data_IF_994591487709
#
_entry.id   IF_994591487709
#
_cell.length_a   1.000
_cell.length_b   1.000
_cell.length_c   1.000
_cell.angle_alpha   90.00
_cell.angle_beta   90.00
_cell.angle_gamma   90.00
#
_symmetry.space_group_name_H-M   'P 1'
#
loop_
_entity.id
_entity.type
_entity.pdbx_description
1 polymer ?
#
# COMPACT_ATOMS: atom_id res chain seq x y z
N UNK A 1 -29.64 17.98 2.78
CA UNK A 1 -28.00 18.03 3.22
C UNK A 1 -27.47 17.04 3.14
N UNK A 2 -26.83 17.01 2.12
CA UNK A 2 -26.25 16.00 1.65
C UNK A 2 -24.95 15.77 2.60
N UNK A 3 -25.19 14.81 3.25
CA UNK A 3 -23.80 14.18 4.06
C UNK A 3 -22.31 14.07 2.94
N UNK A 4 -21.82 15.04 3.15
CA UNK A 4 -20.56 14.97 2.36
C UNK A 4 -19.58 13.87 3.20
N UNK A 5 -19.64 12.66 2.73
CA UNK A 5 -18.78 11.81 2.90
C UNK A 5 -17.18 12.81 3.49
N UNK A 6 -16.96 12.29 4.21
CA UNK A 6 -15.58 13.26 5.10
C UNK A 6 -14.62 12.30 4.17
N UNK A 7 -13.97 13.19 3.21
CA UNK A 7 -12.67 12.87 2.07
C UNK A 7 -11.52 11.87 2.99
N UNK A 8 -11.28 11.11 2.63
CA UNK A 8 -10.44 10.67 3.91
C UNK A 8 -8.48 10.99 3.32
N UNK A 9 -8.56 10.97 2.72
CA UNK A 9 -6.93 11.17 2.31
C UNK A 9 -6.91 12.03 1.22
N UNK A 10 -6.57 13.55 1.21
CA UNK A 10 -6.29 14.54 0.02
C UNK A 10 -4.97 14.68 -0.49
N UNK A 11 -4.44 14.96 -1.08
CA UNK A 11 -3.28 15.53 -1.91
C UNK A 11 -3.38 16.52 -2.86
N UNK A 12 -2.60 17.77 -2.40
CA UNK A 12 -3.00 19.23 -2.85
C UNK A 12 -1.94 19.80 -3.29
N UNK A 13 -2.00 19.60 -4.69
CA UNK A 13 -0.71 20.81 -5.37
C UNK A 13 0.74 20.24 -4.60
N UNK A 14 0.95 19.01 -4.47
CA UNK A 14 1.85 17.89 -3.98
C UNK A 14 3.51 18.41 -4.89
N UNK A 15 4.14 18.73 -4.50
CA UNK A 15 5.78 18.47 -5.59
C UNK A 15 6.97 18.26 -4.52
N UNK A 16 7.55 17.30 -4.65
CA UNK A 16 8.99 17.02 -4.56
C UNK A 16 10.15 16.60 -5.19
N UNK A 17 11.48 16.94 -5.03
CA UNK A 17 12.85 16.77 -5.52
C UNK A 17 13.44 16.24 -4.55
N UNK A 18 14.26 15.11 -5.43
CA UNK A 18 15.41 14.69 -5.12
C UNK A 18 16.59 15.42 -5.44
N UNK A 19 17.23 15.92 -4.72
CA UNK A 19 18.58 16.93 -4.97
C UNK A 19 18.49 17.82 -5.96
N UNK A 20 18.33 17.52 -7.21
CA UNK A 20 18.18 18.49 -8.35
C UNK A 20 16.83 18.00 -9.95
N UNK A 21 16.43 16.85 -9.10
CA UNK A 21 15.84 16.59 -10.11
C UNK A 21 14.37 15.94 -9.43
N UNK A 22 13.43 17.02 -10.24
CA UNK A 22 12.01 17.27 -9.88
C UNK A 22 11.16 15.93 -10.72
N UNK A 23 10.37 15.29 -9.19
CA UNK A 23 10.43 13.76 -9.51
C UNK A 23 8.49 13.73 -9.29
N UNK A 24 8.46 14.98 -8.09
CA UNK A 24 6.65 15.25 -7.94
C UNK A 24 6.16 16.21 -8.61
N UNK A 25 5.41 16.58 -9.41
CA UNK A 25 5.03 18.01 -10.08
C UNK A 25 3.56 18.57 -9.90
N UNK A 26 3.49 18.86 -9.07
CA UNK A 26 1.84 19.89 -8.60
C UNK A 26 0.56 18.78 -9.01
N UNK A 27 1.05 17.38 -8.18
CA UNK A 27 0.16 16.52 -7.73
C UNK A 27 -1.27 16.46 -6.95
N UNK A 28 -2.60 16.39 -7.82
CA UNK A 28 -3.54 16.48 -6.76
C UNK A 28 -4.47 15.38 -6.96
N UNK A 29 -5.29 14.81 -5.85
CA UNK A 29 -6.00 13.40 -5.79
C UNK A 29 -6.38 13.46 -4.52
N UNK A 30 -7.79 12.48 -4.38
CA UNK A 30 -8.42 12.39 -3.57
C UNK A 30 -8.79 11.35 -3.19
N UNK A 31 -8.41 10.39 -2.08
CA UNK A 31 -8.84 8.67 -2.30
C UNK A 31 -9.81 9.07 -1.05
N UNK A 32 -10.94 8.24 -1.25
CA UNK A 32 -12.10 7.64 -0.01
C UNK A 32 -12.13 6.80 0.25
N UNK A 33 -12.92 6.39 1.45
CA UNK A 33 -12.75 5.01 2.44
C UNK A 33 -13.67 4.42 1.81
N UNK A 34 -12.19 3.22 1.69
CA UNK A 34 -11.96 1.95 1.11
C UNK A 34 -11.82 1.73 0.06
N UNK A 35 -11.48 3.16 -0.70
CA UNK A 35 -10.94 2.93 -1.89
C UNK A 35 -10.17 2.21 -2.48
N UNK A 36 -10.20 1.69 -3.76
CA UNK A 36 -9.31 1.09 -4.13
C UNK A 36 -8.73 2.05 -5.27
N UNK A 37 -7.56 2.66 -5.33
CA UNK A 37 -6.53 3.60 -6.16
C UNK A 37 -5.33 2.31 -6.86
N UNK A 38 -5.25 2.55 -8.36
CA UNK A 38 -4.45 2.04 -8.53
C UNK A 38 -3.27 3.55 -9.27
N UNK A 39 -2.61 2.74 -9.38
CA UNK A 39 -1.24 4.61 -9.69
C UNK A 39 -0.34 3.38 -10.64
N UNK A 40 -0.57 3.69 -11.69
CA UNK A 40 0.31 3.24 -13.33
C UNK A 40 1.11 4.08 -13.97
N UNK A 41 1.98 3.69 -14.64
CA UNK A 41 2.90 4.53 -15.21
C UNK A 41 4.27 3.93 -15.39
N UNK A 42 5.14 4.49 -16.15
CA UNK A 42 6.60 3.92 -16.36
C UNK A 42 7.44 3.61 -15.37
N UNK A 43 8.29 2.97 -15.55
CA UNK A 43 9.24 2.80 -14.26
C UNK A 43 10.01 4.31 -14.40
N UNK A 44 10.33 4.60 -12.80
CA UNK A 44 11.10 5.83 -12.91
C UNK A 44 10.28 7.39 -13.31
N UNK A 45 8.36 7.13 -13.35
CA UNK A 45 7.74 8.31 -13.08
C UNK A 45 7.31 8.68 -11.91
N UNK A 46 7.81 8.39 -10.90
CA UNK A 46 7.89 8.56 -9.70
C UNK A 46 6.48 7.97 -8.40
N UNK A 47 5.78 6.65 -9.31
CA UNK A 47 5.24 6.42 -7.97
C UNK A 47 5.07 5.44 -6.65
N UNK A 48 6.79 5.49 -6.71
CA UNK A 48 7.74 5.03 -5.44
C UNK A 48 7.56 6.00 -4.66
N UNK A 49 7.87 6.58 -5.36
CA UNK A 49 7.88 8.21 -4.53
C UNK A 49 6.88 8.95 -3.82
N UNK A 50 5.82 8.87 -4.88
CA UNK A 50 4.28 9.38 -4.12
C UNK A 50 3.90 8.46 -2.91
N UNK A 51 4.18 7.26 -2.83
CA UNK A 51 3.84 6.45 -1.99
C UNK A 51 4.08 6.57 -1.02
N UNK A 52 6.04 6.62 -0.91
CA UNK A 52 6.64 7.39 -0.03
C UNK A 52 6.35 8.77 0.83
N UNK A 53 6.26 9.38 -0.10
CA UNK A 53 5.31 11.31 0.49
C UNK A 53 4.21 10.84 1.40
N UNK A 54 3.04 10.21 0.69
CA UNK A 54 1.90 9.85 1.46
C UNK A 54 2.32 8.76 2.69
N UNK A 55 2.79 8.13 2.82
CA UNK A 55 3.60 7.68 4.12
C UNK A 55 4.38 8.46 5.48
N UNK A 56 4.92 9.37 4.68
CA UNK A 56 5.66 10.85 5.57
C UNK A 56 7.21 10.38 5.09
N UNK A 57 7.67 9.47 4.47
CA UNK A 57 9.03 8.79 4.43
C UNK A 57 9.94 10.65 3.74
N UNK A 58 9.09 11.37 3.61
CA UNK A 58 10.09 12.58 2.43
C UNK A 58 9.18 13.78 2.71
N UNK A 59 9.69 15.28 3.29
CA UNK A 59 8.80 16.48 3.49
C UNK A 59 8.88 16.64 1.63
N UNK A 60 7.72 17.65 1.68
CA UNK A 60 7.12 17.92 0.52
C UNK A 60 8.26 19.65 0.31
N UNK A 61 8.27 19.61 -0.52
CA UNK A 61 8.47 21.15 -1.51
C UNK A 61 7.64 22.21 -1.54
N UNK A 62 6.43 21.40 -1.95
CA UNK A 62 5.20 22.07 -1.50
C UNK A 62 3.96 21.57 -1.59
N UNK A 63 3.16 22.11 -1.73
CA UNK A 63 1.60 21.35 -1.11
C UNK A 63 1.44 20.74 -0.22
N UNK A 64 0.17 20.04 0.08
CA UNK A 64 -0.13 19.61 1.56
C UNK A 64 -0.88 17.75 1.36
N UNK A 65 -0.59 16.95 2.49
CA UNK A 65 -1.48 15.76 2.21
C UNK A 65 -1.81 15.62 3.45
N UNK A 66 -3.38 15.78 3.50
CA UNK A 66 -4.36 15.67 4.83
C UNK A 66 -4.96 14.42 4.61
N UNK A 67 -5.02 13.60 6.07
CA UNK A 67 -5.74 12.66 6.29
C UNK A 67 -7.19 12.78 7.41
N UNK A 68 -8.41 12.97 7.11
CA UNK A 68 -9.59 13.47 7.61
C UNK A 68 -9.07 14.74 8.03
N UNK A 69 -8.79 15.41 7.05
CA UNK A 69 -8.45 17.13 7.44
C UNK A 69 -6.91 17.56 8.69
N UNK A 70 -6.18 16.60 9.42
CA UNK A 70 -5.05 16.57 9.57
C UNK A 70 -4.11 16.29 9.24
N UNK A 71 -2.61 17.04 8.89
CA UNK A 71 -1.69 16.65 8.28
C UNK A 71 -0.57 15.56 8.07
N UNK A 72 -0.30 15.32 7.40
CA UNK A 72 0.38 14.16 7.16
C UNK A 72 1.94 14.89 6.95
N UNK A 73 2.76 15.00 8.20
CA UNK A 73 4.37 15.40 8.11
C UNK A 73 5.42 14.69 7.63
N UNK A 74 6.28 15.15 7.05
CA UNK A 74 7.79 14.23 6.91
C UNK A 74 8.61 14.47 7.89
N UNK A 75 9.74 13.90 7.87
CA UNK A 75 11.09 13.87 8.82
C UNK A 75 11.31 14.86 9.92
N UNK A 76 10.88 16.01 8.87
CA UNK A 76 11.36 17.65 9.24
C UNK A 76 10.48 17.76 11.11
N UNK A 77 9.33 16.69 10.85
CA UNK A 77 8.50 17.25 12.38
C UNK A 77 8.14 15.66 12.47
N UNK A 78 8.33 14.82 12.01
CA UNK A 78 7.91 13.24 13.07
C UNK A 78 9.42 12.48 12.62
N UNK A 79 10.15 12.40 14.02
CA UNK A 79 11.04 11.61 13.82
C UNK A 79 10.84 10.04 13.13
N UNK A 80 9.72 9.34 13.59
CA UNK A 80 9.61 7.71 12.81
C UNK A 80 8.38 8.40 11.93
N UNK A 81 8.78 8.14 10.61
CA UNK A 81 7.73 8.09 9.65
C UNK A 81 6.36 7.07 9.43
N UNK A 82 5.26 7.39 9.26
CA UNK A 82 4.18 6.45 9.19
C UNK A 82 3.55 6.88 10.37
N UNK A 83 1.98 6.76 10.34
CA UNK A 83 0.86 7.16 11.43
C UNK A 83 0.52 5.85 11.52
N UNK A 84 -0.40 5.41 12.63
CA UNK A 84 -0.50 4.59 13.28
C UNK A 84 -1.54 4.16 12.00
N UNK A 85 -2.54 4.62 11.52
CA UNK A 85 -3.44 4.17 10.42
C UNK A 85 -3.06 4.18 9.14
N UNK A 86 -1.97 3.95 8.57
CA UNK A 86 -1.34 4.19 7.64
C UNK A 86 -0.17 2.88 7.70
N UNK A 87 -0.40 2.16 6.66
CA UNK A 87 1.17 0.89 6.86
C UNK A 87 1.87 1.31 4.90
N UNK A 88 2.67 0.97 4.90
CA UNK A 88 3.29 0.89 3.50
C UNK A 88 4.31 -0.06 3.55
N UNK A 89 3.86 -1.39 2.16
CA UNK A 89 5.05 -2.25 1.09
C UNK A 89 5.75 -1.68 0.58
N UNK A 90 6.95 -1.85 1.39
CA UNK A 90 8.10 -1.29 -0.05
C UNK A 90 8.44 -2.91 -0.74
N UNK A 91 9.47 -2.54 -1.88
CA UNK A 91 9.79 -3.45 -2.63
C UNK A 91 10.94 -4.81 -2.11
N UNK A 92 11.76 -4.33 -1.07
CA UNK A 92 12.44 -4.55 -0.44
C UNK A 92 11.66 -5.62 1.11
N UNK A 93 10.40 -5.99 1.33
CA UNK A 93 9.61 -6.07 1.97
C UNK A 93 9.95 -6.55 3.45
N UNK A 94 11.43 -5.80 4.07
CA UNK A 94 11.71 -5.61 5.25
C UNK A 94 11.29 -6.65 6.21
N UNK A 95 11.57 -7.89 5.99
CA UNK A 95 11.22 -8.97 6.84
C UNK A 95 12.38 -9.68 7.36
N UNK A 96 12.20 -9.46 8.90
CA UNK A 96 13.10 -10.16 9.93
C UNK A 96 13.58 -11.68 9.06
N UNK A 97 15.14 -12.13 8.87
CA UNK A 97 15.30 -13.03 7.94
C UNK A 97 14.98 -14.18 9.36
N UNK A 98 15.41 -13.93 10.61
CA UNK A 98 15.79 -14.97 11.72
C UNK A 98 14.95 -15.17 12.61
N UNK A 99 13.88 -15.14 12.02
CA UNK A 99 12.50 -15.32 12.72
C UNK A 99 11.48 -15.95 12.05
N UNK A 100 10.87 -16.73 12.62
CA UNK A 100 9.25 -17.42 11.78
C UNK A 100 8.63 -16.32 10.73
N UNK A 101 8.19 -17.18 9.82
CA UNK A 101 7.08 -16.41 9.37
C UNK A 101 5.53 -16.05 10.28
N UNK A 102 5.26 -16.70 11.08
CA UNK A 102 4.49 -16.11 12.41
C UNK A 102 4.48 -15.43 13.48
N UNK A 103 5.88 -15.40 13.51
CA UNK A 103 6.35 -13.81 14.00
C UNK A 103 7.14 -12.53 13.56
N UNK A 104 7.40 -13.11 12.27
CA UNK A 104 7.10 -11.99 11.36
C UNK A 104 5.83 -11.24 11.27
N UNK A 105 4.61 -11.90 11.09
CA UNK A 105 3.22 -11.27 10.62
C UNK A 105 2.99 -10.81 11.76
N UNK A 106 3.17 -11.72 13.19
CA UNK A 106 2.47 -11.09 14.32
C UNK A 106 3.44 -10.28 15.02
N UNK A 107 4.63 -9.55 14.39
CA UNK A 107 5.73 -8.90 15.62
C UNK A 107 4.90 -7.51 16.07
N UNK A 108 3.96 -7.16 15.72
CA UNK A 108 3.33 -5.54 16.12
C UNK A 108 2.46 -5.93 16.76
N UNK A 109 1.79 -6.90 16.96
CA UNK A 109 0.31 -7.37 17.60
C UNK A 109 0.77 -7.35 19.33
N UNK A 110 -0.42 -7.48 19.43
CA UNK A 110 -0.22 -6.91 21.29
C UNK A 110 0.19 -8.52 21.63
N UNK A 111 1.11 -9.07 22.51
CA UNK A 111 1.08 -10.20 23.16
C UNK A 111 0.65 -10.13 24.11
N UNK A 112 -0.22 -9.29 25.02
CA UNK A 112 -1.20 -9.51 26.03
C UNK A 112 -2.69 -10.86 25.49
N UNK A 113 -3.41 -10.33 24.68
CA UNK A 113 -4.53 -11.48 23.72
C UNK A 113 -3.46 -12.54 23.32
N UNK A 114 -2.88 -13.11 23.67
CA UNK A 114 -2.05 -14.47 22.87
C UNK A 114 -3.00 -15.09 22.36
N UNK A 115 -3.94 -15.07 22.82
CA UNK A 115 -4.96 -16.34 21.41
C UNK A 115 -5.50 -15.32 20.21
N UNK A 116 -5.97 -14.15 20.37
CA UNK A 116 -6.49 -13.06 19.61
C UNK A 116 -5.39 -13.04 18.61
N UNK A 117 -4.21 -12.81 19.05
CA UNK A 117 -2.89 -12.52 18.27
C UNK A 117 -2.52 -13.92 17.57
N UNK A 118 -2.93 -15.23 17.87
CA UNK A 118 -2.42 -16.38 16.70
C UNK A 118 -3.80 -16.73 16.06
N UNK A 119 -5.02 -16.39 16.38
CA UNK A 119 -5.88 -16.36 15.52
C UNK A 119 -5.86 -15.14 14.43
N UNK A 120 -5.48 -14.00 14.84
CA UNK A 120 -5.00 -13.41 13.81
C UNK A 120 -4.24 -13.76 12.74
N UNK A 121 -2.99 -13.74 13.18
CA UNK A 121 -1.99 -14.61 12.33
C UNK A 121 -1.98 -15.90 11.47
N UNK A 122 -2.85 -16.36 11.81
CA UNK A 122 -3.57 -17.91 11.15
C UNK A 122 -4.64 -17.15 10.11
N UNK A 123 -5.63 -16.44 10.08
CA UNK A 123 -6.46 -15.71 9.57
C UNK A 123 -5.70 -15.27 8.07
N UNK A 124 -4.75 -14.21 8.63
CA UNK A 124 -3.71 -13.47 7.82
C UNK A 124 -2.55 -14.15 6.63
N UNK A 125 -2.63 -15.48 7.46
CA UNK A 125 -1.34 -16.42 6.48
C UNK A 125 -2.10 -17.64 5.91
N UNK A 126 -3.66 -18.06 6.13
CA UNK A 126 -4.16 -18.47 5.22
C UNK A 126 -4.90 -17.55 4.38
N UNK A 127 -4.91 -16.11 4.15
CA UNK A 127 -5.47 -15.12 3.13
C UNK A 127 -4.20 -15.63 2.30
N UNK A 128 -2.94 -15.38 2.36
CA UNK A 128 -2.40 -15.32 1.64
C UNK A 128 -1.23 -16.76 1.13
N UNK A 129 -2.02 -17.72 1.63
CA UNK A 129 -1.62 -19.03 1.20
C UNK A 129 -0.31 -19.66 1.80
N UNK A 130 0.20 -19.13 3.29
CA UNK A 130 1.57 -19.17 4.12
C UNK A 130 1.41 -20.23 5.13
N UNK A 131 0.27 -21.04 5.45
CA UNK A 131 0.17 -21.44 6.59
C UNK A 131 0.74 -22.63 6.63
N UNK A 132 1.44 -23.05 5.96
CA UNK A 132 2.15 -24.51 5.83
C UNK A 132 4.03 -23.66 6.29
N UNK A 133 4.01 -22.74 5.80
CA UNK A 133 5.38 -22.06 6.01
C UNK A 133 5.49 -21.22 7.63
N UNK A 134 4.33 -21.01 8.34
CA UNK A 134 4.24 -20.19 9.75
C UNK A 134 5.75 -20.20 10.69
N UNK A 135 6.00 -21.33 10.70
CA UNK A 135 7.35 -21.94 11.46
C UNK A 135 8.33 -21.96 11.06
N UNK A 136 8.73 -21.79 9.92
CA UNK A 136 9.99 -21.53 8.99
C UNK A 136 10.35 -19.87 9.14
N UNK A 137 11.61 -19.87 9.27
CA UNK A 137 12.19 -18.63 8.79
C UNK A 137 12.45 -17.63 7.58
N UNK A 138 12.21 -16.23 7.44
CA UNK A 138 11.89 -15.50 6.89
C UNK A 138 13.22 -15.54 5.72
N UNK A 139 14.37 -15.96 6.26
CA UNK A 139 15.64 -16.13 5.43
C UNK A 139 15.43 -17.60 4.22
N UNK A 140 14.65 -18.61 4.65
CA UNK A 140 14.72 -19.65 3.79
C UNK A 140 13.48 -19.45 2.56
N UNK A 141 12.44 -18.62 2.86
CA UNK A 141 12.22 -18.38 1.80
C UNK A 141 11.59 -17.97 0.59
N UNK A 142 11.62 -18.23 -0.90
CA UNK A 142 11.48 -17.51 -1.63
C UNK A 142 11.23 -15.88 -2.06
N UNK A 143 11.50 -15.36 -2.61
CA UNK A 143 11.15 -14.11 -2.65
C UNK A 143 9.40 -14.05 -3.31
N UNK A 144 8.53 -14.66 -3.88
CA UNK A 144 7.42 -14.43 -3.88
C UNK A 144 6.32 -15.07 -2.43
N UNK A 145 7.03 -15.77 -2.00
CA UNK A 145 7.00 -16.34 -0.48
C UNK A 145 7.36 -15.13 0.44
N UNK A 146 8.59 -14.71 0.67
CA UNK A 146 8.76 -13.18 1.12
C UNK A 146 7.70 -12.15 1.35
N UNK A 147 7.19 -11.65 -0.17
CA UNK A 147 6.44 -11.00 -0.59
C UNK A 147 5.28 -11.09 -0.23
N UNK A 148 4.65 -12.67 0.04
CA UNK A 148 3.44 -13.03 0.68
C UNK A 148 3.40 -12.80 2.08
N UNK A 149 4.12 -13.05 3.20
CA UNK A 149 4.50 -12.43 4.06
C UNK A 149 4.66 -11.58 4.71
N UNK A 150 5.10 -10.36 3.43
CA UNK A 150 5.13 -9.00 3.58
C UNK A 150 3.80 -8.14 3.78
N UNK A 151 2.75 -8.95 2.91
CA UNK A 151 1.65 -8.06 2.57
C UNK A 151 0.94 -8.88 3.71
N UNK A 152 1.12 -10.04 4.65
CA UNK A 152 0.55 -9.87 5.81
C UNK A 152 0.75 -9.50 6.88
N UNK A 153 1.56 -9.10 7.09
CA UNK A 153 2.43 -7.87 7.73
C UNK A 153 1.97 -6.98 7.79
N UNK A 154 1.62 -6.38 7.17
CA UNK A 154 1.47 -4.81 6.72
C UNK A 154 -0.33 -4.68 7.37
N UNK A 155 -1.16 -5.82 6.82
CA UNK A 155 -2.20 -5.82 7.33
C UNK A 155 -2.65 -6.20 8.64
N UNK A 156 -1.80 -6.99 9.21
CA UNK A 156 -1.81 -7.56 10.88
C UNK A 156 -2.55 -6.02 11.61
N UNK A 157 -2.06 -5.12 11.82
CA UNK A 157 -2.97 -3.95 12.39
C UNK A 157 -4.02 -3.28 12.04
N UNK A 158 -4.71 -3.80 10.86
CA UNK A 158 -6.25 -3.88 10.06
C UNK A 158 -5.53 -1.99 10.02
N UNK A 159 -4.94 -1.57 9.12
CA UNK A 159 -4.47 0.39 9.07
C UNK A 159 -5.72 0.93 8.24
N UNK A 160 -5.88 2.01 8.20
CA UNK A 160 -7.47 2.04 7.47
C UNK A 160 -6.77 2.83 6.38
N UNK A 161 -5.09 3.19 6.14
CA UNK A 161 -4.73 3.30 5.02
C UNK A 161 -3.85 2.13 4.57
N UNK A 162 -3.80 1.48 3.45
CA UNK A 162 -2.43 1.00 2.88
C UNK A 162 -1.94 1.45 1.76
N UNK A 163 -0.43 1.32 1.65
CA UNK A 163 0.44 1.77 0.78
C UNK A 163 0.88 0.76 0.09
N UNK A 164 0.56 0.04 -0.77
CA UNK A 164 1.62 -1.18 -1.86
C UNK A 164 2.26 -0.89 -3.02
N UNK A 165 3.82 -0.84 -2.86
CA UNK A 165 4.61 -0.69 -4.09
C UNK A 165 4.81 -1.66 -5.15
N UNK A 166 4.32 -2.36 -5.57
CA UNK A 166 4.81 -3.22 -6.76
C UNK A 166 4.43 -4.80 -5.73
N UNK A 167 2.99 -5.13 -5.15
CA UNK A 167 3.04 -5.79 -3.88
C UNK A 167 2.93 -7.29 -4.43
N UNK A 168 2.98 -7.34 -6.09
CA UNK A 168 2.21 -8.91 -6.68
C UNK A 168 3.84 -9.07 -7.99
N UNK A 169 4.86 -8.44 -7.90
CA UNK A 169 5.85 -8.59 -8.60
C UNK A 169 6.63 -9.41 -8.83
N UNK A 170 7.04 -10.22 -7.72
CA UNK A 170 7.89 -11.70 -7.23
C UNK A 170 6.65 -12.53 -7.27
N UNK A 171 5.55 -13.01 -7.45
CA UNK A 171 4.67 -13.46 -7.25
C UNK A 171 4.16 -14.69 -8.76
N UNK A 172 4.33 -15.76 -9.11
CA UNK A 172 3.90 -16.69 -9.92
C UNK A 172 2.74 -16.22 -10.71
N UNK A 173 2.40 -16.36 -11.95
CA UNK A 173 1.08 -15.66 -12.82
C UNK A 173 0.04 -16.74 -12.06
N UNK A 174 0.32 -17.97 -11.70
CA UNK A 174 -0.89 -19.18 -11.37
C UNK A 174 -1.11 -18.82 -10.04
N UNK A 175 -0.43 -18.09 -8.54
CA UNK A 175 -0.61 -18.10 -7.64
C UNK A 175 -1.51 -16.27 -7.47
N UNK A 176 -1.00 -15.84 -8.29
CA UNK A 176 -0.86 -14.00 -8.61
C UNK A 176 -2.62 -13.89 -8.42
N UNK A 177 -3.29 -14.30 -9.28
CA UNK A 177 -4.75 -13.95 -9.27
C UNK A 177 -5.57 -14.45 -8.31
N UNK A 178 -5.37 -15.59 -7.42
CA UNK A 178 -6.24 -16.25 -6.48
C UNK A 178 -5.82 -15.28 -5.20
N UNK A 179 -4.33 -14.55 -5.06
CA UNK A 179 -3.83 -13.55 -4.08
C UNK A 179 -4.28 -12.43 -3.99
N UNK A 180 -4.37 -12.07 -5.28
CA UNK A 180 -5.23 -10.33 -5.89
C UNK A 180 -6.93 -10.70 -5.06
N UNK A 181 -7.29 -11.22 -5.52
CA UNK A 181 -8.77 -11.80 -4.99
C UNK A 181 -8.88 -11.28 -3.28
N UNK A 182 -8.18 -12.75 -2.57
CA UNK A 182 -8.22 -12.90 -1.56
C UNK A 182 -8.37 -11.11 -0.61
N UNK A 183 -6.63 -10.42 -1.33
CA UNK A 183 -6.19 -9.29 -0.96
C UNK A 183 -7.59 -8.29 -1.06
N UNK A 184 -7.62 -7.82 -2.03
CA UNK A 184 -9.13 -6.94 -2.75
C UNK A 184 -10.05 -7.44 -1.50
N UNK A 185 -10.69 -8.20 -1.61
CA UNK A 185 -11.91 -8.95 -1.14
C UNK A 185 -11.59 -8.36 0.56
N UNK A 186 -10.85 -8.74 1.17
CA UNK A 186 -10.12 -8.94 2.73
C UNK A 186 -10.57 -7.12 2.63
N UNK A 187 -9.90 -6.03 2.04
CA UNK A 187 -9.55 -4.86 1.56
C UNK A 187 -11.35 -3.93 2.07
N UNK A 188 -12.00 -5.08 0.69
CA UNK A 188 -13.17 -4.12 1.10
C UNK A 188 -13.79 -4.39 1.75
N UNK A 189 -14.12 -5.79 2.66
CA UNK A 189 -14.60 -6.07 3.53
C UNK A 189 -14.26 -5.26 4.96
N UNK A 190 -13.25 -5.24 5.51
CA UNK A 190 -12.27 -4.26 6.14
C UNK A 190 -12.66 -2.72 5.90
N UNK A 191 -12.94 -2.65 4.68
CA UNK A 191 -13.13 -0.62 4.14
C UNK A 191 -11.69 0.06 4.21
N UNK A 192 -10.75 -0.92 4.35
CA UNK A 192 -9.48 -0.53 4.04
C UNK A 192 -9.12 0.15 2.75
N UNK A 193 -8.79 1.86 2.71
CA UNK A 193 -7.99 2.53 1.22
C UNK A 193 -7.08 1.96 1.09
N UNK A 194 -7.15 1.31 -0.44
CA UNK A 194 -5.82 1.12 -0.78
C UNK A 194 -5.33 1.74 -1.42
N UNK A 195 -3.84 2.31 -1.74
CA UNK A 195 -3.14 3.09 -3.13
C UNK A 195 -1.87 2.07 -3.59
N UNK A 196 -2.34 1.46 -4.49
CA UNK A 196 -1.55 0.28 -5.39
C UNK A 196 -0.31 1.06 -6.36
N UNK A 197 1.14 1.12 -6.31
CA UNK A 197 1.69 1.27 -7.68
C UNK A 197 2.13 0.00 -8.00
N UNK A 198 1.88 -0.10 -9.11
CA UNK A 198 2.19 -0.97 -10.13
C UNK A 198 2.56 -0.80 -12.13
N UNK A 199 3.42 -1.59 -12.44
CA UNK A 199 3.50 -1.36 -14.03
C UNK A 199 2.56 -2.69 -14.54
N UNK A 200 1.84 -3.29 -13.27
CA UNK A 200 0.55 -4.33 -14.67
C UNK A 200 -0.42 -3.98 -14.72
N UNK A 201 -1.14 -3.94 -15.70
CA UNK A 201 -1.86 -3.05 -16.01
C UNK A 201 -3.80 -4.19 -15.34
N UNK A 202 -3.51 -5.53 -15.32
CA UNK A 202 -4.37 -6.41 -14.88
C UNK A 202 -4.62 -5.60 -13.53
N UNK A 203 -3.81 -5.07 -12.12
CA UNK A 203 -3.90 -4.87 -11.62
C UNK A 203 -4.49 -3.87 -11.06
N UNK A 204 -4.97 -2.90 -11.83
CA UNK A 204 -5.57 -1.74 -12.30
C UNK A 204 -6.53 -2.12 -12.33
N UNK A 205 -6.88 -2.87 -13.70
CA UNK A 205 -8.03 -2.88 -14.61
C UNK A 205 -8.97 -3.98 -13.69
N UNK A 206 -8.16 -5.00 -12.60
CA UNK A 206 -9.24 -5.77 -11.87
C UNK A 206 -9.90 -5.52 -10.81
N UNK A 207 -8.96 -4.95 -9.88
CA UNK A 207 -9.46 -4.33 -8.37
C UNK A 207 -9.03 -2.79 -7.77
N UNK A 208 -9.40 -2.49 -9.29
CA UNK A 208 -9.26 -0.79 -8.72
C UNK A 208 -10.41 -0.26 -8.90
N UNK A 209 -11.12 0.97 -7.86
CA UNK A 209 -12.28 1.47 -8.01
C UNK A 209 -11.84 2.92 -8.93
N UNK A 210 -10.68 3.49 -8.88
CA UNK A 210 -9.88 4.71 -9.98
C UNK A 210 -8.74 4.08 -10.21
N UNK A 211 -8.59 4.56 -11.20
CA UNK A 211 -6.74 4.44 -12.02
C UNK A 211 -6.14 5.67 -12.56
N UNK A 212 -5.37 5.63 -11.57
CA UNK A 212 -4.11 7.37 -12.12
C UNK A 212 -3.24 6.88 -12.90
N UNK A 213 -2.86 7.28 -13.66
CA UNK A 213 -1.71 7.32 -14.91
C UNK A 213 -0.67 8.42 -14.76
N UNK A 214 0.24 8.35 -13.81
CA UNK A 214 1.34 8.90 -13.94
C UNK A 214 2.32 9.08 -14.98
N UNK A 215 2.56 9.98 -15.36
CA UNK A 215 4.16 10.47 -16.36
C UNK A 215 4.74 11.60 -16.33
N UNK A 216 6.09 11.61 -15.88
CA UNK A 216 6.88 12.41 -15.65
C UNK A 216 6.39 13.34 -14.20
N UNK A 217 6.06 13.19 -13.17
CA UNK A 217 6.00 13.40 -11.95
C UNK A 217 4.78 14.04 -11.84
N UNK A 218 3.64 13.91 -12.77
CA UNK A 218 2.36 14.51 -13.08
C UNK A 218 1.12 13.04 -13.18
N UNK A 219 -0.13 13.78 -12.99
CA UNK A 219 -1.25 12.63 -13.53
C UNK A 219 -1.37 13.16 -14.57
N UNK A 220 -1.52 12.03 -15.46
CA UNK A 220 -1.85 12.72 -16.81
C UNK A 220 -3.79 11.95 -17.46
N UNK A 221 -3.70 11.01 -16.70
CA UNK A 221 -5.34 10.60 -16.66
C UNK A 221 -5.47 10.48 -14.95
N UNK A 222 -7.25 10.19 -14.68
CA UNK A 222 -7.73 10.05 -14.05
C UNK A 222 -9.02 9.62 -14.29
N UNK A 223 -9.35 8.15 -13.59
CA UNK A 223 -10.88 7.73 -14.61
C UNK A 223 -10.68 6.16 -13.75
N UNK A 224 -12.01 5.75 -13.97
CA UNK A 224 -12.36 4.38 -13.60
C UNK A 224 -11.23 3.62 -14.36
N UNK A 225 -11.23 2.20 -14.21
CA UNK A 225 -9.91 1.18 -15.35
C UNK A 225 -11.03 1.47 -16.62
N UNK A 226 -12.64 1.25 -16.59
CA UNK A 226 -13.14 0.44 -18.10
C UNK A 226 -13.09 2.30 -18.47
N UNK A 227 -13.09 3.35 -18.30
CA UNK A 227 -13.18 4.15 -18.99
C UNK A 227 -11.66 4.78 -19.61
N UNK A 228 -10.76 4.52 -19.10
CA UNK A 228 -9.27 4.51 -19.28
C UNK A 228 -9.25 3.56 -20.29
N UNK A 229 -9.86 2.44 -20.47
CA UNK A 229 -9.11 1.20 -21.50
C UNK A 229 -10.09 1.48 -22.63
N UNK A 230 -10.81 2.41 -22.39
CA UNK A 230 -11.94 2.70 -24.19
C UNK A 230 -10.94 3.62 -24.91
N UNK A 231 -10.18 4.76 -24.05
CA UNK A 231 -9.70 5.55 -24.83
C UNK A 231 -8.40 5.61 -25.08
#
# INVERSE_FOLDING_TARGET
>A
MASLNPTMLELTNISFTYIDKAVINGLSFVAQQGQNIAVIGESGCGKSTLLKLIYGLYDLDSGNINYNGNPILGPKYNLIPGEDYIKYLAQDFDLMPYITVEENVGKFLSNIYRDKKKARVHELLEMVEMTEYAKVKAKYLSGGQQQRVALARVLALEPQILLLDEPFSQIDSFRKNALRRNVFQYLKEKKITCIIATHDSTDALSFSDETIVMQHGKIIANDTPQNLYNK
#
